data_IF_013925834756
#
_entry.id   IF_013925834756
#
_cell.length_a   1.000
_cell.length_b   1.000
_cell.length_c   1.000
_cell.angle_alpha   90.00
_cell.angle_beta   90.00
_cell.angle_gamma   90.00
#
_symmetry.space_group_name_H-M   'P 1'
#
loop_
_entity.id
_entity.type
_entity.pdbx_description
1 polymer ?
#
# COMPACT_ATOMS: atom_id res chain seq x y z
N UNK A 1 23.87 -55.72 8.36
CA UNK A 1 22.62 -55.81 8.62
C UNK A 1 21.76 -54.68 9.29
N UNK A 2 20.84 -54.03 8.79
CA UNK A 2 19.45 -53.94 9.36
C UNK A 2 19.61 -53.12 10.75
N UNK A 3 19.15 -51.94 11.12
CA UNK A 3 18.22 -51.01 11.07
C UNK A 3 17.53 -49.95 11.86
N UNK A 4 17.43 -49.05 12.10
CA UNK A 4 16.43 -47.85 12.78
C UNK A 4 17.12 -46.87 13.25
N UNK A 5 17.05 -45.72 12.80
CA UNK A 5 15.75 -44.62 13.65
C UNK A 5 15.33 -44.59 15.02
N UNK A 6 14.89 -43.43 15.95
CA UNK A 6 14.46 -42.48 15.43
C UNK A 6 14.75 -41.25 16.72
N UNK A 7 13.87 -40.08 16.45
CA UNK A 7 13.77 -38.78 17.21
C UNK A 7 15.01 -38.33 17.79
N UNK A 8 14.88 -37.16 16.72
CA UNK A 8 14.13 -35.91 16.92
C UNK A 8 14.36 -35.07 18.35
N UNK A 9 14.84 -33.65 18.26
CA UNK A 9 14.17 -32.18 18.36
C UNK A 9 15.20 -30.77 18.63
N UNK A 10 15.32 -29.98 17.46
CA UNK A 10 15.31 -29.00 17.69
C UNK A 10 16.26 -27.81 18.92
N UNK A 11 16.91 -27.23 17.97
CA UNK A 11 17.12 -25.78 18.34
C UNK A 11 18.13 -25.16 17.47
N UNK A 12 16.73 -24.13 16.80
CA UNK A 12 17.25 -22.67 16.37
C UNK A 12 18.67 -21.96 15.91
N UNK A 13 19.25 -21.91 14.67
CA UNK A 13 19.95 -20.96 14.41
C UNK A 13 19.49 -19.42 14.38
N UNK A 14 20.10 -18.75 15.07
CA UNK A 14 19.62 -16.91 14.76
C UNK A 14 20.09 -16.80 13.62
N UNK A 15 19.84 -16.40 12.60
CA UNK A 15 20.59 -15.24 12.00
C UNK A 15 20.83 -14.12 12.00
N UNK A 16 22.07 -13.68 11.94
CA UNK A 16 22.26 -11.90 12.34
C UNK A 16 21.82 -11.08 11.67
N UNK A 17 21.03 -9.94 12.17
CA UNK A 17 20.70 -8.43 11.75
C UNK A 17 21.84 -7.94 11.45
N UNK A 18 22.14 -7.76 10.36
CA UNK A 18 23.25 -6.85 9.87
C UNK A 18 23.10 -6.99 7.98
N UNK A 19 22.49 -5.65 7.51
CA UNK A 19 22.68 -4.75 6.79
C UNK A 19 23.00 -5.24 5.06
N UNK A 20 21.88 -5.70 4.40
CA UNK A 20 21.72 -5.21 2.73
C UNK A 20 20.46 -5.40 2.37
N UNK A 21 19.86 -4.08 2.07
CA UNK A 21 18.63 -3.30 1.63
C UNK A 21 18.74 -2.75 0.18
N UNK A 22 19.86 -2.66 -0.01
CA UNK A 22 19.89 -1.82 -1.14
C UNK A 22 20.69 -2.82 -2.53
N UNK A 23 19.38 -3.39 -2.94
CA UNK A 23 19.46 -3.55 -4.45
C UNK A 23 18.54 -4.40 -5.15
N UNK A 24 17.87 -3.55 -6.55
CA UNK A 24 16.45 -4.16 -7.19
C UNK A 24 15.33 -4.03 -7.13
N UNK A 25 15.23 -2.93 -7.47
CA UNK A 25 13.41 -2.70 -8.06
C UNK A 25 13.50 -3.88 -9.07
N UNK A 26 11.94 -4.70 -8.99
CA UNK A 26 11.70 -5.24 -10.18
C UNK A 26 10.48 -4.89 -10.21
N UNK A 27 9.63 -4.26 -11.27
CA UNK A 27 8.40 -3.89 -11.15
C UNK A 27 7.72 -5.22 -11.83
N UNK A 28 7.29 -6.29 -11.21
CA UNK A 28 6.22 -6.97 -11.44
C UNK A 28 5.02 -7.06 -10.97
N UNK A 29 3.98 -7.10 -11.64
CA UNK A 29 3.01 -6.75 -11.33
C UNK A 29 2.31 -8.52 -10.42
N UNK A 30 2.43 -7.84 -9.16
CA UNK A 30 1.69 -9.20 -8.50
C UNK A 30 0.59 -9.20 -8.13
N UNK A 31 -0.51 -10.21 -8.66
CA UNK A 31 -1.85 -10.29 -8.68
C UNK A 31 -1.65 -11.24 -6.78
N UNK A 32 -2.51 -11.32 -6.33
CA UNK A 32 -2.77 -11.24 -5.08
C UNK A 32 -2.74 -10.35 -3.89
N UNK A 33 -3.60 -10.38 -2.93
CA UNK A 33 -3.49 -9.79 -1.79
C UNK A 33 -2.26 -9.22 -1.23
N UNK A 34 -2.45 -7.91 -1.48
CA UNK A 34 -1.37 -6.76 -0.87
C UNK A 34 -0.38 -7.47 0.91
N UNK A 35 -0.88 -8.50 1.68
CA UNK A 35 -0.11 -8.97 2.24
C UNK A 35 1.14 -10.09 1.72
N UNK A 36 2.02 -9.69 1.24
CA UNK A 36 3.29 -10.35 0.57
C UNK A 36 3.75 -11.22 1.59
N UNK A 37 3.77 -12.50 1.69
CA UNK A 37 4.95 -13.48 2.27
C UNK A 37 5.81 -12.71 2.71
N UNK A 38 5.70 -13.08 4.51
CA UNK A 38 6.89 -12.64 5.11
C UNK A 38 6.90 -11.47 5.87
N UNK A 39 5.79 -10.14 5.19
CA UNK A 39 6.05 -9.42 5.98
C UNK A 39 6.52 -8.03 4.97
N UNK A 40 6.45 -7.94 4.36
CA UNK A 40 6.78 -6.86 3.06
C UNK A 40 5.43 -6.84 2.37
N UNK A 41 4.54 -5.30 2.41
CA UNK A 41 3.78 -5.12 2.17
C UNK A 41 4.00 -5.22 0.41
N UNK A 42 2.53 -5.59 -0.88
CA UNK A 42 2.89 -5.54 -1.67
C UNK A 42 2.46 -3.58 -2.45
N UNK A 43 3.17 -3.17 -2.69
CA UNK A 43 3.16 -1.53 -2.44
C UNK A 43 2.49 -0.81 -3.85
N UNK A 44 1.34 -0.46 -4.02
CA UNK A 44 1.10 -0.10 -5.14
C UNK A 44 1.80 1.04 -5.98
N UNK A 45 2.50 1.18 -7.45
CA UNK A 45 3.07 1.89 -8.09
C UNK A 45 2.32 3.06 -8.13
N UNK A 46 2.96 4.93 -7.89
CA UNK A 46 2.58 6.04 -7.88
C UNK A 46 1.64 5.68 -9.57
N UNK A 47 0.08 6.24 -9.74
CA UNK A 47 -0.71 6.44 -10.93
C UNK A 47 -1.41 4.81 -11.02
N UNK A 48 -0.46 3.93 -10.28
CA UNK A 48 -1.91 3.33 -10.55
C UNK A 48 -3.31 3.62 -9.84
N UNK A 49 -4.05 2.24 -10.23
CA UNK A 49 -6.03 2.50 -9.84
C UNK A 49 -5.99 1.31 -9.34
N UNK A 50 -5.87 1.61 -7.79
CA UNK A 50 -6.40 0.51 -7.08
C UNK A 50 -7.96 1.00 -6.46
N UNK A 51 -8.83 -0.31 -5.23
CA UNK A 51 -9.68 0.09 -5.18
C UNK A 51 -9.55 -0.01 -3.25
N UNK A 52 -10.31 1.33 -3.05
CA UNK A 52 -10.99 1.14 -1.34
C UNK A 52 -11.23 -0.22 -0.80
N UNK A 53 -11.44 -0.45 -0.17
CA UNK A 53 -11.62 -2.03 0.29
C UNK A 53 -13.11 -1.75 1.52
N UNK A 54 -13.12 -0.30 1.95
CA UNK A 54 -14.04 0.13 2.94
C UNK A 54 -15.57 0.52 2.12
N UNK A 55 -14.72 1.08 0.95
CA UNK A 55 -15.83 2.44 0.38
C UNK A 55 -16.45 1.54 -1.18
N UNK A 56 -17.53 0.52 -0.59
CA UNK A 56 -17.93 -0.02 -1.73
C UNK A 56 -17.12 -0.82 -3.03
N UNK A 57 -16.04 -0.73 -2.72
CA UNK A 57 -15.10 -0.60 -4.12
C UNK A 57 -14.68 0.53 -4.65
N UNK A 58 -14.79 1.75 -4.67
CA UNK A 58 -14.42 2.77 -5.41
C UNK A 58 -13.22 3.01 -5.57
N UNK A 59 -12.74 3.21 -7.17
CA UNK A 59 -11.06 3.07 -7.43
C UNK A 59 -10.65 4.25 -7.19
N UNK A 60 -9.44 4.33 -6.49
CA UNK A 60 -8.45 5.41 -6.24
C UNK A 60 -7.23 5.17 -7.38
N UNK A 61 -6.95 6.69 -7.62
CA UNK A 61 -5.75 7.13 -7.92
C UNK A 61 -4.39 7.17 -6.86
N UNK A 62 -2.60 6.36 -7.17
CA UNK A 62 -2.40 6.98 -6.49
C UNK A 62 -1.49 8.28 -6.78
N UNK A 63 -0.93 8.75 -6.02
CA UNK A 63 -0.24 9.63 -6.08
C UNK A 63 1.21 9.64 -5.63
N UNK A 64 0.94 9.35 -4.21
CA UNK A 64 2.25 8.97 -3.21
C UNK A 64 2.51 7.95 -2.27
N UNK A 65 3.68 7.17 -2.70
CA UNK A 65 3.51 5.85 -1.38
C UNK A 65 4.55 6.28 -0.71
N UNK A 66 4.40 6.00 0.88
CA UNK A 66 5.20 6.83 1.53
C UNK A 66 5.63 4.77 2.46
N UNK A 67 6.87 4.58 1.69
CA UNK A 67 6.98 3.22 2.09
C UNK A 67 7.93 3.01 3.08
N UNK A 68 8.56 4.23 3.84
CA UNK A 68 9.17 4.11 5.30
C UNK A 68 8.33 4.53 6.03
N UNK A 69 6.97 4.88 5.77
CA UNK A 69 6.11 5.64 6.78
C UNK A 69 4.69 4.52 7.02
N UNK A 70 4.88 4.02 8.43
CA UNK A 70 3.88 3.49 9.47
C UNK A 70 2.52 4.14 8.97
N UNK A 71 1.20 3.46 8.88
CA UNK A 71 0.19 4.23 9.25
C UNK A 71 -0.19 4.81 11.01
N UNK A 72 0.44 4.13 11.76
CA UNK A 72 0.86 4.42 13.47
C UNK A 72 1.30 5.80 13.67
N UNK A 73 2.13 5.70 12.91
CA UNK A 73 3.47 6.98 12.72
C UNK A 73 2.95 8.13 12.47
N UNK A 74 1.84 8.41 10.96
CA UNK A 74 1.75 9.16 9.83
C UNK A 74 0.37 10.25 10.51
N UNK A 75 0.83 11.24 11.25
CA UNK A 75 0.04 11.88 11.93
C UNK A 75 -1.38 13.38 10.84
N UNK A 76 -2.56 12.85 10.60
CA UNK A 76 -3.39 13.60 9.69
C UNK A 76 -3.42 14.98 10.50
N UNK A 77 -3.39 15.71 9.98
CA UNK A 77 -3.87 17.11 10.42
C UNK A 77 -5.32 18.00 10.77
N UNK A 78 -5.90 17.01 9.34
CA UNK A 78 -7.54 17.74 9.28
C UNK A 78 -7.99 16.73 10.52
N UNK A 79 -7.48 15.71 11.44
CA UNK A 79 -7.98 14.80 11.97
C UNK A 79 -8.02 14.90 13.56
N UNK A 80 -7.67 16.10 14.27
CA UNK A 80 -6.99 16.67 15.62
C UNK A 80 -5.98 16.44 16.10
N UNK A 81 -4.97 15.66 14.94
CA UNK A 81 -3.91 14.73 15.73
C UNK A 81 -4.27 13.24 15.51
N UNK A 82 -4.62 12.47 14.89
CA UNK A 82 -5.31 11.06 14.58
C UNK A 82 -4.36 10.51 13.88
N UNK A 83 -3.41 9.43 13.86
CA UNK A 83 -2.68 8.98 12.75
C UNK A 83 -3.69 8.14 11.78
N UNK A 84 -3.11 8.15 10.66
CA UNK A 84 -3.83 6.93 9.42
C UNK A 84 -4.12 5.90 10.36
N UNK A 85 -3.32 4.91 11.09
CA UNK A 85 -3.88 3.80 11.66
C UNK A 85 -5.27 3.97 12.78
N UNK A 86 -5.47 4.95 13.69
CA UNK A 86 -6.42 5.61 14.25
C UNK A 86 -7.74 5.67 13.52
N UNK A 87 -7.68 6.30 12.24
CA UNK A 87 -8.94 6.22 11.85
C UNK A 87 -9.25 5.63 10.49
N UNK A 88 -8.28 4.37 10.72
CA UNK A 88 -8.08 2.94 9.87
C UNK A 88 -7.71 1.40 11.29
N UNK A 89 -8.49 1.66 12.08
CA UNK A 89 -8.50 0.92 12.69
C UNK A 89 -8.27 -0.51 12.86
N UNK A 90 -9.12 -1.27 11.77
CA UNK A 90 -9.74 -2.66 10.93
C UNK A 90 -8.25 -3.11 10.43
N UNK A 91 -7.54 -1.97 10.13
CA UNK A 91 -6.34 -2.61 8.74
C UNK A 91 -5.12 -2.31 9.99
N UNK A 92 -3.76 -3.01 9.27
CA UNK A 92 -2.76 -3.02 9.76
C UNK A 92 -2.16 -1.71 10.37
N UNK A 93 -2.08 -1.62 11.73
CA UNK A 93 -1.10 -0.19 12.11
C UNK A 93 0.21 0.21 11.38
N UNK A 94 1.30 -1.00 11.26
CA UNK A 94 2.05 -1.20 10.78
C UNK A 94 2.41 -1.07 8.85
N UNK A 95 1.13 -1.04 8.67
CA UNK A 95 1.46 -0.87 7.10
C UNK A 95 1.60 0.68 6.32
N UNK A 96 2.30 0.77 5.28
CA UNK A 96 3.12 1.83 5.00
C UNK A 96 1.55 2.34 4.61
N UNK A 97 2.28 3.72 4.69
CA UNK A 97 0.66 4.65 3.91
C UNK A 97 0.57 5.33 2.79
N UNK A 98 -0.25 5.39 2.16
CA UNK A 98 -0.57 5.60 0.51
C UNK A 98 -1.44 6.30 0.47
N UNK A 99 -1.05 7.59 -0.02
CA UNK A 99 -1.60 8.80 -0.70
C UNK A 99 -2.41 8.74 -1.69
N UNK A 100 -3.51 8.60 -1.67
CA UNK A 100 -4.45 8.86 -3.01
C UNK A 100 -5.74 9.61 -3.45
N UNK A 101 -6.46 9.56 -4.47
CA UNK A 101 -7.37 10.19 -4.95
C UNK A 101 -8.22 9.41 -5.39
N UNK A 102 -10.03 9.90 -5.15
CA UNK A 102 -11.12 9.10 -5.44
C UNK A 102 -11.04 9.48 -7.36
N UNK A 103 -11.13 8.37 -7.68
CA UNK A 103 -11.31 8.85 -9.05
C UNK A 103 -12.58 9.17 -10.06
N UNK A 104 -13.47 9.09 -9.10
CA UNK A 104 -14.68 9.82 -9.24
C UNK A 104 -15.22 11.54 -9.35
N UNK A 105 -14.16 11.67 -7.86
CA UNK A 105 -14.04 13.02 -7.91
C UNK A 105 -12.84 14.19 -8.82
N UNK A 106 -12.03 12.90 -9.00
CA UNK A 106 -11.16 13.61 -10.36
C UNK A 106 -12.10 14.07 -11.32
N UNK A 107 -12.55 12.74 -11.85
CA UNK A 107 -13.35 13.26 -12.96
C UNK A 107 -14.47 14.20 -13.14
N UNK A 108 -14.99 14.36 -12.30
CA UNK A 108 -16.09 15.25 -11.86
C UNK A 108 -14.97 16.70 -11.89
N UNK A 109 -14.06 17.29 -11.17
CA UNK A 109 -13.45 18.20 -10.97
C UNK A 109 -12.42 18.62 -12.34
N UNK A 110 -11.83 17.31 -12.96
CA UNK A 110 -10.70 17.63 -13.73
C UNK A 110 -11.02 16.99 -15.43
N UNK A 111 -11.50 17.60 -15.91
CA UNK A 111 -12.20 17.77 -17.28
C UNK A 111 -10.97 16.92 -18.38
N UNK A 112 -10.77 15.74 -18.55
CA UNK A 112 -9.77 15.53 -18.78
C UNK A 112 -8.23 15.30 -18.33
N UNK A 113 -8.17 15.24 -17.49
CA UNK A 113 -6.88 15.24 -16.16
C UNK A 113 -5.69 14.13 -17.49
N UNK A 114 -4.49 14.11 -17.55
CA UNK A 114 -3.93 13.03 -18.49
C UNK A 114 -2.67 12.42 -17.78
N UNK A 115 -1.90 13.14 -16.38
CA UNK A 115 -1.25 12.90 -15.67
C UNK A 115 -1.10 12.66 -14.28
N UNK A 116 -0.54 12.02 -13.79
CA UNK A 116 -0.45 12.02 -12.22
C UNK A 116 -0.11 13.24 -11.51
N UNK A 117 0.89 13.89 -12.36
CA UNK A 117 1.24 15.54 -12.46
C UNK A 117 0.18 16.07 -12.27
N UNK A 118 -0.48 16.12 -12.84
CA UNK A 118 -1.67 17.17 -13.16
C UNK A 118 -2.47 16.91 -12.24
N UNK A 119 -2.55 15.90 -11.57
CA UNK A 119 -3.60 15.29 -10.15
C UNK A 119 -2.82 16.18 -8.86
N UNK A 120 -1.33 16.35 -8.61
CA UNK A 120 -0.71 16.77 -7.89
C UNK A 120 -1.27 18.37 -7.56
N UNK A 121 -0.88 18.45 -8.41
CA UNK A 121 -0.91 19.71 -8.77
C UNK A 121 -1.81 20.45 -8.94
N UNK A 122 -3.35 20.16 -9.05
CA UNK A 122 -4.85 20.42 -8.35
C UNK A 122 -5.04 20.03 -7.06
N UNK A 123 -4.12 18.92 -6.30
CA UNK A 123 -4.42 18.47 -5.02
C UNK A 123 -3.66 20.26 -4.28
N UNK A 124 -2.72 20.09 -4.93
CA UNK A 124 -1.68 21.14 -4.28
C UNK A 124 -2.21 22.17 -4.05
N UNK A 125 -2.94 22.85 -5.43
CA UNK A 125 -4.18 24.02 -5.43
C UNK A 125 -5.76 23.51 -4.57
N UNK A 126 -6.35 22.66 -3.86
CA UNK A 126 -6.91 21.98 -2.91
C UNK A 126 -7.95 22.01 -3.87
N UNK A 127 -8.14 21.99 -5.03
CA UNK A 127 -9.12 21.61 -6.00
C UNK A 127 -9.34 20.10 -6.32
N UNK A 128 -8.90 19.38 -5.43
CA UNK A 128 -9.43 17.61 -5.17
C UNK A 128 -8.68 17.69 -4.41
N UNK A 129 -9.14 16.78 -3.34
CA UNK A 129 -8.64 15.93 -1.46
C UNK A 129 -7.56 14.70 -2.17
N UNK A 130 -6.81 14.83 -1.21
CA UNK A 130 -6.14 13.79 -0.73
C UNK A 130 -6.27 13.07 0.01
N UNK A 131 -6.07 11.80 0.26
CA UNK A 131 -6.61 10.83 1.11
C UNK A 131 -5.45 9.78 2.00
N UNK A 132 -4.99 9.84 2.79
CA UNK A 132 -3.97 8.81 3.12
C UNK A 132 -4.28 7.26 3.86
N UNK A 133 -3.93 6.10 3.87
CA UNK A 133 -4.41 4.86 3.56
C UNK A 133 -3.67 4.00 4.00
N UNK A 134 -3.24 3.29 4.70
CA UNK A 134 -2.78 2.12 5.09
C UNK A 134 -2.93 1.04 3.91
N UNK A 135 -1.62 0.89 3.09
CA UNK A 135 -1.19 -0.11 1.97
C UNK A 135 -2.64 -0.81 2.28
N UNK A 136 -2.74 -2.14 3.53
CA UNK A 136 -3.04 -3.19 3.57
C UNK A 136 -4.62 -3.05 3.21
N UNK A 137 -5.36 -1.71 3.63
CA UNK A 137 -6.13 -1.45 3.62
C UNK A 137 -6.71 -1.53 1.81
N UNK A 138 -5.71 -1.12 0.89
CA UNK A 138 -6.04 -0.91 -1.07
C UNK A 138 -6.13 -2.22 -1.35
N UNK A 139 -6.72 -2.90 -2.32
CA UNK A 139 -6.74 -3.80 -2.96
C UNK A 139 -6.24 -3.47 -4.54
N UNK A 140 -5.48 -4.40 -5.27
CA UNK A 140 -5.33 -4.06 -6.58
C UNK A 140 -6.32 -4.05 -7.59
N UNK A 141 -6.87 -2.88 -8.69
CA UNK A 141 -8.11 -3.04 -9.44
C UNK A 141 -7.06 -4.32 -10.67
N UNK A 142 -7.77 -5.50 -10.27
CA UNK A 142 -7.51 -6.48 -11.31
C UNK A 142 -7.62 -6.07 -12.59
N UNK A 143 -6.18 -5.91 -13.27
CA UNK A 143 -6.06 -5.59 -14.83
C UNK A 143 -6.78 -6.40 -15.70
N UNK A 144 -8.37 -6.64 -15.24
CA UNK A 144 -8.91 -7.42 -16.21
C UNK A 144 -8.16 -6.93 -18.03
N UNK A 145 -7.08 -8.03 -18.17
CA UNK A 145 -6.31 -8.33 -18.87
C UNK A 145 -7.46 -7.64 -20.84
N UNK A 146 -6.83 -6.95 -21.30
CA UNK A 146 -6.99 -6.16 -22.51
C UNK A 146 -6.13 -7.24 -23.82
N UNK A 147 -7.15 -8.54 -24.00
CA UNK A 147 -7.19 -9.32 -24.91
C UNK A 147 -7.78 -8.19 -26.06
#
# INVERSE_FOLDING_TARGET
MKTGHTNDTDRQTEPTASADWRTEYTAQAVDADLRADGGRYALPAVGSRVRDRDTDGDELLIIDVREGTRADGFVLDEFDGLTVADVNDAYDPGAPVVDAVYTDELEATLDGWRTVEDVKDAVSFGAVGSYSFPADRLAAVDGGGAK
#
